data_IF_575266378667
#
_entry.id   IF_575266378667
#
_cell.length_a   1.000
_cell.length_b   1.000
_cell.length_c   1.000
_cell.angle_alpha   90.00
_cell.angle_beta   90.00
_cell.angle_gamma   90.00
#
_symmetry.space_group_name_H-M   'P 1'
#
loop_
_entity.id
_entity.type
_entity.pdbx_description
1 polymer ?
#
# COMPACT_ATOMS: atom_id res chain seq x y z
N UNK A 1 -2.21 22.30 11.68
CA UNK A 1 -0.85 22.32 10.22
C UNK A 1 -1.62 23.55 9.85
N UNK A 2 -0.55 24.57 9.40
CA UNK A 2 -0.54 26.00 8.94
C UNK A 2 -0.15 25.46 7.40
N UNK A 3 -1.36 26.53 6.83
CA UNK A 3 -1.21 26.30 5.19
C UNK A 3 -0.26 27.72 4.56
N UNK A 4 1.05 27.13 3.93
CA UNK A 4 1.98 27.46 3.35
C UNK A 4 1.61 28.36 2.44
N UNK A 5 1.16 27.66 1.39
CA UNK A 5 0.67 27.60 -0.39
C UNK A 5 0.00 26.94 -1.29
N UNK A 6 -0.43 27.14 -2.51
CA UNK A 6 -1.19 26.63 -3.30
C UNK A 6 -0.41 26.36 -4.26
N UNK A 7 0.16 24.96 -5.06
CA UNK A 7 0.65 25.69 -6.08
C UNK A 7 0.38 24.08 -7.34
N UNK A 8 -0.07 24.67 -8.74
CA UNK A 8 -0.89 23.93 -8.97
C UNK A 8 -1.80 23.10 -8.94
N UNK A 9 -2.74 23.73 -8.11
CA UNK A 9 -3.85 23.10 -7.63
C UNK A 9 -3.56 21.84 -6.68
N UNK A 10 -2.64 21.97 -6.11
CA UNK A 10 -2.24 21.23 -4.95
C UNK A 10 -2.21 22.12 -3.21
N UNK A 11 -2.30 21.89 -2.40
CA UNK A 11 -2.68 22.77 -1.18
C UNK A 11 -1.03 22.49 -0.08
N UNK A 12 -0.23 23.10 0.14
CA UNK A 12 0.71 23.21 0.96
C UNK A 12 0.60 23.36 2.20
N UNK A 13 0.65 22.42 2.89
CA UNK A 13 0.85 22.50 4.88
C UNK A 13 2.11 22.23 5.49
N UNK A 14 2.44 23.26 6.25
CA UNK A 14 3.43 22.56 7.26
C UNK A 14 2.74 22.07 8.73
N UNK A 15 2.91 20.28 8.93
CA UNK A 15 2.18 20.10 9.58
C UNK A 15 4.02 20.14 11.27
N UNK A 16 3.31 20.82 12.06
CA UNK A 16 4.44 21.11 13.26
C UNK A 16 4.81 19.93 13.54
N UNK A 17 3.78 18.88 13.79
CA UNK A 17 4.34 17.31 15.12
C UNK A 17 5.37 16.83 13.97
N UNK A 18 4.50 16.84 12.39
CA UNK A 18 5.49 15.79 11.88
C UNK A 18 6.99 16.77 11.53
N UNK A 19 6.89 17.76 11.91
CA UNK A 19 8.44 18.65 11.21
C UNK A 19 8.22 18.79 10.08
N UNK A 20 7.47 18.21 8.80
CA UNK A 20 7.74 18.54 7.90
C UNK A 20 6.41 18.67 6.68
N UNK A 21 6.58 19.40 5.58
CA UNK A 21 5.68 19.71 4.65
C UNK A 21 5.00 19.11 4.20
N UNK A 22 3.25 18.63 4.05
CA UNK A 22 2.43 17.92 3.51
C UNK A 22 2.18 18.71 1.82
N UNK A 23 1.68 18.29 1.03
CA UNK A 23 1.08 18.10 -0.73
C UNK A 23 -0.20 17.50 -0.35
N UNK A 24 -1.71 18.41 -0.13
CA UNK A 24 -2.44 17.74 -0.17
C UNK A 24 -3.25 18.27 -1.45
N UNK A 25 -3.80 17.23 -2.46
CA UNK A 25 -4.54 17.47 -3.37
C UNK A 25 -6.09 18.20 -3.24
N UNK A 26 -6.78 18.47 -3.80
CA UNK A 26 -8.21 19.10 -3.99
C UNK A 26 -9.46 18.23 -3.04
N UNK A 27 -9.46 17.30 -2.62
CA UNK A 27 -9.97 16.34 -1.54
C UNK A 27 -9.63 16.30 -0.19
N UNK A 28 -8.35 17.21 -0.13
CA UNK A 28 -7.76 16.99 0.92
C UNK A 28 -6.52 15.78 1.26
N UNK A 29 -6.65 14.89 0.57
CA UNK A 29 -5.82 13.85 0.77
C UNK A 29 -4.03 14.47 0.65
N UNK A 30 -3.66 13.82 1.44
CA UNK A 30 -1.97 13.94 1.62
C UNK A 30 -1.36 12.75 0.11
N UNK A 31 -0.56 13.50 -0.81
CA UNK A 31 -0.15 12.58 -2.09
C UNK A 31 1.39 12.70 -1.82
N UNK A 32 1.82 13.48 -0.82
CA UNK A 32 3.16 14.03 -0.89
C UNK A 32 4.14 14.84 0.36
N UNK A 33 4.91 14.42 1.13
CA UNK A 33 5.55 15.45 1.75
C UNK A 33 6.91 15.39 1.64
N UNK A 34 7.94 16.08 2.40
CA UNK A 34 9.34 16.63 2.05
C UNK A 34 9.36 17.79 3.33
N UNK A 35 11.22 17.63 3.12
CA UNK A 35 11.32 18.60 4.55
C UNK A 35 11.53 19.94 4.54
N UNK A 36 11.49 20.87 3.26
CA UNK A 36 11.34 21.88 2.57
C UNK A 36 10.37 22.04 1.76
N UNK A 37 10.03 23.63 1.97
CA UNK A 37 8.89 23.86 0.91
C UNK A 37 9.01 23.62 -0.51
N UNK A 38 10.74 23.67 -0.69
CA UNK A 38 11.06 23.81 -2.24
C UNK A 38 10.87 22.64 -3.00
N UNK A 39 11.24 21.21 -1.54
CA UNK A 39 10.87 19.97 -2.18
C UNK A 39 9.66 19.78 -2.80
N UNK A 40 8.65 20.07 -2.03
CA UNK A 40 7.19 19.83 -2.04
C UNK A 40 7.02 20.36 -2.86
N UNK A 41 7.35 21.80 -3.16
CA UNK A 41 6.56 22.34 -4.64
C UNK A 41 6.93 21.85 -6.03
N UNK A 42 8.52 21.34 -6.07
CA UNK A 42 8.62 20.34 -7.24
C UNK A 42 8.39 19.14 -7.57
N UNK A 43 7.77 18.46 -6.56
CA UNK A 43 7.14 17.32 -6.13
C UNK A 43 5.52 17.88 -6.83
N UNK A 44 5.14 18.97 -6.76
CA UNK A 44 3.67 19.50 -6.85
C UNK A 44 3.87 19.59 -8.87
N UNK A 45 5.05 20.04 -9.10
CA UNK A 45 5.00 20.47 -10.37
C UNK A 45 5.45 19.34 -11.23
N UNK A 46 5.90 17.92 -10.45
CA UNK A 46 5.86 17.05 -11.17
C UNK A 46 4.56 16.19 -11.29
N UNK A 47 3.41 16.45 -10.39
CA UNK A 47 2.33 15.32 -10.24
C UNK A 47 1.54 16.55 -11.68
N UNK A 48 1.24 17.82 -11.32
CA UNK A 48 0.71 18.16 -12.29
C UNK A 48 1.04 18.26 -14.22
N UNK A 49 2.55 18.13 -14.35
CA UNK A 49 2.53 17.50 -15.82
C UNK A 49 2.15 16.28 -15.95
N UNK A 50 1.87 15.66 -14.94
CA UNK A 50 0.81 14.29 -15.52
C UNK A 50 -0.20 14.27 -15.99
N UNK A 51 -0.61 15.40 -17.05
CA UNK A 51 -1.85 14.77 -17.80
C UNK A 51 -1.79 13.59 -18.24
N UNK A 52 -3.09 12.59 -18.04
CA UNK A 52 -3.57 11.49 -17.76
C UNK A 52 -2.83 10.45 -18.71
N UNK A 53 -1.46 10.48 -19.18
CA UNK A 53 -1.00 9.32 -19.71
C UNK A 53 -0.93 8.37 -18.91
N UNK A 54 -1.26 7.36 -19.52
CA UNK A 54 -0.94 5.78 -19.39
C UNK A 54 0.13 5.67 -20.05
N UNK A 55 0.80 4.62 -19.46
CA UNK A 55 -0.32 3.88 -18.16
C UNK A 55 0.12 4.38 -16.57
N UNK A 56 -0.66 4.65 -15.67
CA UNK A 56 -1.35 5.37 -14.40
C UNK A 56 -0.50 4.38 -13.50
N UNK A 57 0.17 4.31 -12.90
CA UNK A 57 0.42 3.78 -11.64
C UNK A 57 -0.30 3.88 -10.16
N UNK A 58 -0.95 2.09 -10.27
CA UNK A 58 -2.12 2.83 -8.90
C UNK A 58 -1.81 1.55 -8.06
N UNK A 59 -2.32 1.56 -7.00
CA UNK A 59 -2.88 0.65 -6.41
C UNK A 59 -3.97 0.46 -5.81
N UNK A 60 -4.27 -0.74 -6.47
CA UNK A 60 -5.60 -1.54 -6.02
C UNK A 60 -5.63 -2.11 -4.28
N UNK A 61 -6.96 -1.78 -3.92
CA UNK A 61 -7.35 -2.47 -2.70
C UNK A 61 -8.49 -3.41 -3.11
N UNK A 62 -8.71 -4.41 -2.23
CA UNK A 62 -9.28 -5.56 -2.03
C UNK A 62 -9.72 -6.09 -0.76
N UNK A 63 -10.37 -5.84 -0.16
CA UNK A 63 -10.51 -6.41 1.21
C UNK A 63 -9.48 -6.04 2.02
N UNK A 64 -8.65 -6.75 2.88
CA UNK A 64 -7.34 -6.67 3.42
C UNK A 64 -5.72 -6.91 2.47
N UNK A 65 -5.83 -6.47 1.44
CA UNK A 65 -5.09 -6.85 0.29
C UNK A 65 -4.84 -5.70 -0.46
N UNK A 66 -4.17 -5.19 -0.67
CA UNK A 66 -2.84 -4.14 -1.29
C UNK A 66 -2.01 -4.54 -2.39
N UNK A 67 -2.77 -4.46 -3.68
CA UNK A 67 -1.71 -5.03 -5.02
C UNK A 67 -1.12 -3.77 -5.95
N UNK A 68 -0.35 -3.29 -6.16
CA UNK A 68 0.86 -2.87 -7.25
C UNK A 68 0.05 -3.33 -8.39
N UNK A 69 0.00 -1.91 -9.18
CA UNK A 69 0.29 -2.18 -11.06
C UNK A 69 -0.41 -0.99 -11.42
N UNK A 70 -1.43 -1.09 -12.68
CA UNK A 70 -1.04 -0.41 -13.67
C UNK A 70 -2.18 0.16 -13.84
N UNK A 71 -2.85 1.41 -14.27
CA UNK A 71 -4.09 1.76 -15.20
C UNK A 71 -3.93 1.90 -16.21
N UNK A 72 -3.89 0.94 -17.38
CA UNK A 72 -3.63 1.03 -18.64
C UNK A 72 -4.23 1.70 -20.03
N UNK A 73 -5.62 1.94 -19.37
CA UNK A 73 -6.85 2.68 -20.44
C UNK A 73 -8.11 3.18 -19.20
N UNK A 74 -8.64 3.89 -19.81
CA UNK A 74 -10.04 4.83 -19.42
C UNK A 74 -11.28 4.19 -20.24
N UNK A 75 -12.13 3.49 -19.95
CA UNK A 75 -13.72 4.06 -21.06
C UNK A 75 -14.41 4.44 -20.09
N UNK A 76 -14.36 6.27 -21.02
CA UNK A 76 -15.66 7.04 -19.95
C UNK A 76 -16.79 6.51 -20.35
N UNK A 77 -17.78 5.89 -21.28
CA UNK A 77 -18.64 5.52 -21.45
C UNK A 77 -19.00 4.64 -20.40
N UNK A 78 -18.82 3.37 -19.95
CA UNK A 78 -18.96 2.62 -19.10
C UNK A 78 -18.42 3.20 -17.62
N UNK A 79 -17.83 4.28 -16.97
CA UNK A 79 -17.00 4.40 -16.75
C UNK A 79 -16.35 3.77 -15.41
N UNK A 80 -15.14 2.87 -16.85
CA UNK A 80 -14.55 1.90 -16.09
C UNK A 80 -12.97 1.65 -16.57
N UNK A 81 -11.99 1.25 -16.00
CA UNK A 81 -10.95 1.57 -16.26
C UNK A 81 -10.23 -0.17 -16.34
N UNK A 82 -9.18 -0.39 -17.21
CA UNK A 82 -8.19 -1.73 -17.16
C UNK A 82 -6.86 -1.75 -16.21
N UNK A 83 -7.46 -2.29 -15.18
CA UNK A 83 -5.80 -2.72 -14.42
C UNK A 83 -5.29 -3.90 -14.75
N UNK A 84 -3.56 -3.73 -14.98
CA UNK A 84 -2.51 -4.81 -15.03
C UNK A 84 -2.14 -4.50 -13.43
N UNK A 85 -1.68 -5.95 -13.29
CA UNK A 85 -0.82 -6.36 -11.94
C UNK A 85 0.65 -5.76 -12.20
N UNK A 86 1.36 -5.28 -11.37
CA UNK A 86 2.92 -5.67 -12.28
C UNK A 86 4.02 -6.69 -12.16
N UNK A 87 3.34 -7.72 -11.38
CA UNK A 87 3.56 -9.11 -11.26
C UNK A 87 3.51 -10.23 -12.82
N UNK A 88 2.45 -9.46 -13.61
CA UNK A 88 1.60 -10.47 -14.39
C UNK A 88 1.74 -9.50 -15.99
N UNK A 89 1.88 -10.28 -16.58
CA UNK A 89 2.17 -10.10 -18.43
C UNK A 89 0.32 -9.57 -18.69
N UNK A 90 0.72 -8.60 -19.99
CA UNK A 90 -0.99 -7.76 -20.38
C UNK A 90 -1.80 -8.98 -20.06
N UNK A 91 -1.87 -10.08 -20.86
CA UNK A 91 -3.05 -11.16 -20.71
C UNK A 91 -4.08 -11.14 -19.03
N UNK A 92 -4.00 -10.09 -18.26
CA UNK A 92 -4.06 -10.25 -17.03
C UNK A 92 -5.01 -9.20 -16.59
N UNK A 93 -5.52 -8.61 -17.42
CA UNK A 93 -6.05 -6.76 -17.39
C UNK A 93 -7.15 -7.44 -16.16
N UNK A 94 -7.41 -6.68 -15.47
CA UNK A 94 -9.17 -6.79 -14.87
C UNK A 94 -9.57 -5.45 -15.30
N UNK A 95 -10.82 -5.60 -15.40
CA UNK A 95 -11.88 -4.39 -15.75
C UNK A 95 -12.16 -3.85 -14.16
N UNK A 96 -11.68 -2.24 -14.10
CA UNK A 96 -11.91 -1.70 -12.50
C UNK A 96 -13.37 -0.87 -13.26
N UNK A 97 -14.40 -1.68 -11.95
CA UNK A 97 -15.81 -0.43 -12.15
C UNK A 97 -15.61 0.87 -11.35
N UNK A 98 -14.85 2.06 -11.52
CA UNK A 98 -14.53 3.52 -10.94
C UNK A 98 -15.50 3.60 -9.87
N UNK A 99 -16.64 3.41 -9.30
CA UNK A 99 -17.35 3.48 -8.62
C UNK A 99 -17.51 2.73 -7.49
N UNK A 100 -16.93 1.62 -7.87
CA UNK A 100 -16.86 0.17 -6.82
C UNK A 100 -15.86 0.13 -6.38
N UNK A 101 -14.95 -0.32 -7.51
CA UNK A 101 -13.61 -0.62 -6.97
C UNK A 101 -12.92 0.20 -6.47
N UNK A 102 -11.49 0.00 -5.55
CA UNK A 102 -10.65 0.28 -5.00
C UNK A 102 -9.27 0.59 -5.41
N UNK A 103 -9.26 1.80 -6.32
CA UNK A 103 -7.62 2.15 -6.91
C UNK A 103 -7.36 2.98 -6.89
N UNK A 104 -6.39 3.59 -6.38
CA UNK A 104 -5.73 4.73 -6.06
C UNK A 104 -4.39 4.89 -6.61
N UNK A 105 -4.31 6.01 -7.27
CA UNK A 105 -3.11 6.61 -7.84
C UNK A 105 -1.65 5.83 -6.90
N UNK A 106 -0.62 5.82 -7.43
CA UNK A 106 0.45 5.48 -6.30
C UNK A 106 1.53 6.37 -6.17
N UNK A 107 0.74 7.36 -5.31
CA UNK A 107 1.47 8.56 -4.78
C UNK A 107 2.71 7.99 -3.61
N UNK A 108 3.43 8.86 -3.21
CA UNK A 108 4.22 8.66 -2.07
C UNK A 108 3.88 8.13 -1.21
N UNK A 109 2.67 9.06 -0.57
CA UNK A 109 2.09 8.26 0.84
C UNK A 109 1.60 6.68 0.37
N UNK A 110 0.45 6.27 -0.74
CA UNK A 110 -0.01 5.19 -0.79
C UNK A 110 1.10 4.29 -0.65
N UNK A 111 2.45 4.76 -1.20
CA UNK A 111 3.41 4.02 -1.36
C UNK A 111 3.96 3.57 -0.29
N UNK A 112 4.08 4.43 0.76
CA UNK A 112 4.69 4.24 2.16
C UNK A 112 3.37 3.42 2.83
N UNK A 113 1.64 3.69 3.15
CA UNK A 113 1.15 2.64 3.38
C UNK A 113 1.08 0.94 2.81
N UNK A 114 1.67 1.06 1.80
CA UNK A 114 1.88 -0.64 1.28
C UNK A 114 2.81 -1.02 1.38
N UNK A 115 4.06 -0.42 1.80
CA UNK A 115 5.23 -0.76 2.90
C UNK A 115 5.05 -1.24 3.67
N UNK A 116 4.09 -0.13 4.44
CA UNK A 116 4.06 -1.01 6.15
C UNK A 116 3.15 -1.69 6.44
N UNK A 117 2.39 -1.97 5.27
CA UNK A 117 1.16 -3.15 5.37
C UNK A 117 1.79 -4.80 5.32
N UNK A 118 2.86 -4.26 4.48
CA UNK A 118 3.68 -5.63 3.96
C UNK A 118 4.96 -5.26 4.96
N UNK A 119 5.28 -4.89 5.86
CA UNK A 119 6.05 -4.85 6.67
C UNK A 119 5.16 -5.58 7.77
N UNK A 120 3.83 -5.29 8.22
CA UNK A 120 3.04 -6.23 8.91
C UNK A 120 2.85 -7.52 8.85
N UNK A 121 2.39 -7.91 7.40
CA UNK A 121 2.24 -8.79 6.56
C UNK A 121 3.48 -10.01 7.35
N UNK A 122 4.83 -9.60 7.27
CA UNK A 122 5.80 -10.13 7.67
C UNK A 122 6.06 -10.63 8.96
N UNK A 123 6.18 -9.37 9.63
CA UNK A 123 5.57 -9.69 11.15
C UNK A 123 4.31 -10.53 11.62
N UNK A 124 3.17 -10.91 11.19
CA UNK A 124 2.85 -11.81 11.38
C UNK A 124 3.41 -13.43 11.30
N UNK A 125 3.52 -13.38 9.79
CA UNK A 125 4.07 -14.47 9.19
C UNK A 125 4.87 -15.19 9.96
N UNK A 126 6.22 -14.07 10.62
CA UNK A 126 7.07 -14.69 11.85
C UNK A 126 6.31 -14.79 13.22
N UNK A 127 5.33 -14.16 13.41
CA UNK A 127 4.60 -14.62 14.31
C UNK A 127 3.73 -16.40 14.73
N UNK A 128 3.56 -16.17 13.43
CA UNK A 128 2.87 -17.34 13.16
C UNK A 128 3.83 -19.03 13.13
N UNK A 129 4.98 -18.34 12.38
CA UNK A 129 5.92 -19.36 12.47
C UNK A 129 6.67 -20.12 14.05
N UNK A 130 6.49 -18.65 14.65
CA UNK A 130 7.14 -19.05 16.21
C UNK A 130 5.57 -19.77 16.94
N UNK A 131 4.67 -19.43 16.74
CA UNK A 131 3.83 -20.06 17.60
C UNK A 131 3.56 -21.75 16.70
N UNK A 132 3.81 -21.81 15.49
CA UNK A 132 4.05 -23.40 15.45
C UNK A 132 4.99 -24.03 15.59
N UNK A 133 6.50 -23.19 16.03
CA UNK A 133 7.87 -23.63 16.70
C UNK A 133 7.04 -24.22 17.97
N UNK A 134 6.46 -23.18 18.48
CA UNK A 134 6.11 -23.61 20.38
C UNK A 134 5.41 -24.61 20.47
N UNK A 135 4.21 -24.88 19.55
CA UNK A 135 3.22 -25.75 19.75
C UNK A 135 3.83 -27.36 19.33
N UNK A 136 4.95 -27.17 18.25
CA UNK A 136 5.76 -28.34 17.89
C UNK A 136 6.36 -28.90 18.85
N UNK A 137 7.22 -28.06 19.77
CA UNK A 137 7.40 -28.37 21.69
C UNK A 137 6.91 -28.81 22.20
N UNK A 138 5.16 -28.50 22.53
CA UNK A 138 4.38 -28.94 23.11
C UNK A 138 4.25 -30.17 23.08
N UNK A 139 3.42 -30.82 21.53
CA UNK A 139 3.94 -32.06 20.88
C UNK A 139 4.74 -33.10 21.44
N UNK A 140 5.66 -32.82 21.79
CA UNK A 140 6.58 -33.97 22.46
C UNK A 140 5.39 -34.02 24.04
N UNK A 141 4.82 -35.56 23.80
CA UNK A 141 3.96 -35.74 24.62
C UNK A 141 4.83 -36.77 25.61
N UNK A 142 4.11 -36.18 26.88
CA UNK A 142 4.55 -36.88 28.01
C UNK A 142 4.36 -38.42 27.52
N UNK A 143 5.52 -39.58 27.38
CA UNK A 143 5.23 -40.76 26.72
C UNK A 143 5.72 -41.65 27.95
N UNK A 144 5.48 -42.93 27.63
CA UNK A 144 6.31 -44.01 29.06
C UNK A 144 7.60 -43.63 28.99
N UNK A 145 8.53 -43.06 28.18
CA UNK A 145 10.05 -42.66 28.76
C UNK A 145 10.12 -41.79 29.47
N UNK A 146 9.24 -40.52 29.38
CA UNK A 146 8.94 -39.77 30.67
C UNK A 146 8.72 -40.18 32.48
N UNK A 147 7.94 -41.37 31.91
CA UNK A 147 8.00 -42.47 33.38
C UNK A 147 9.03 -43.22 33.56
N UNK A 148 9.94 -43.11 33.41
CA UNK A 148 10.88 -44.18 33.16
C UNK A 148 9.88 -45.32 32.85
N UNK A 149 9.38 -45.97 32.10
CA UNK A 149 8.46 -47.26 31.62
C UNK A 149 8.92 -47.55 29.98
N UNK A 150 9.33 -48.99 30.12
CA UNK A 150 9.79 -49.54 28.93
C UNK A 150 8.28 -49.76 28.09
N UNK A 151 7.96 -49.15 26.96
CA UNK A 151 7.20 -50.42 25.95
C UNK A 151 7.00 -51.59 25.89
N UNK A 152 5.87 -52.16 26.85
CA UNK A 152 5.47 -53.85 26.72
C UNK A 152 4.80 -53.96 25.66
N UNK A 153 5.56 -54.59 24.44
CA UNK A 153 5.17 -55.05 23.40
C UNK A 153 4.12 -55.40 22.75
#
# INVERSE_FOLDING_TARGET
MIQVGIVKGYTILYDEKRKLFILEDADGNEVASGATQNEVEAKAEKLSKQAFNFPIPALKVTGLDLSKGRVTSFNADTKSAYFAYDDKRYGSHQKLRLKYDHAYELTEANSRIHEQVEQYRNQIKEIEEKISSLIDQLEKRIDLSYFGLKELW
#
